data_IF_425044265578
#
_entry.id   IF_425044265578
#
_cell.length_a   1.000
_cell.length_b   1.000
_cell.length_c   1.000
_cell.angle_alpha   90.00
_cell.angle_beta   90.00
_cell.angle_gamma   90.00
#
_symmetry.space_group_name_H-M   'P 1'
#
loop_
_entity.id
_entity.type
_entity.pdbx_description
1 polymer ?
#
# COMPACT_ATOMS: atom_id res chain seq x y z
N UNK A 1 4.45 33.25 -3.44
CA UNK A 1 3.78 32.53 -2.46
C UNK A 1 2.62 31.63 -3.50
N UNK A 2 2.38 31.88 -4.29
CA UNK A 2 1.49 31.45 -5.37
C UNK A 2 1.47 30.09 -5.98
N UNK A 3 2.91 29.45 -6.46
CA UNK A 3 3.39 28.17 -6.04
C UNK A 3 2.58 27.50 -4.75
N UNK A 4 3.32 27.63 -3.93
CA UNK A 4 2.86 26.54 -2.42
C UNK A 4 1.63 26.51 -2.13
N UNK A 5 0.94 27.44 -2.92
CA UNK A 5 -0.75 27.64 -2.56
C UNK A 5 -1.13 26.27 -3.89
N UNK A 6 -0.95 26.44 -4.90
CA UNK A 6 -1.39 25.89 -5.87
C UNK A 6 -1.02 24.10 -5.72
N UNK A 7 0.40 24.58 -5.27
CA UNK A 7 0.25 22.44 -5.26
C UNK A 7 0.13 22.23 -3.56
N UNK A 8 0.01 23.04 -2.59
CA UNK A 8 -0.63 22.60 -1.17
C UNK A 8 -2.46 22.52 -1.73
N UNK A 9 -3.05 23.02 -2.80
CA UNK A 9 -4.17 23.27 -3.34
C UNK A 9 -4.12 21.21 -4.01
N UNK A 10 -3.38 21.57 -4.85
CA UNK A 10 -3.73 20.04 -5.44
C UNK A 10 -3.15 18.87 -4.80
N UNK A 11 -2.73 18.78 -3.66
CA UNK A 11 -2.30 18.13 -2.65
C UNK A 11 -3.67 17.55 -2.08
N UNK A 12 -3.83 18.80 -1.33
CA UNK A 12 -5.62 18.68 -0.26
C UNK A 12 -6.67 17.65 -1.33
N UNK A 13 -6.88 18.26 -2.79
CA UNK A 13 -7.84 18.01 -4.23
C UNK A 13 -7.67 16.39 -4.37
N UNK A 14 -6.16 16.19 -4.42
CA UNK A 14 -5.39 14.61 -4.71
C UNK A 14 -5.65 13.44 -3.47
N UNK A 15 -5.72 13.90 -2.02
CA UNK A 15 -5.77 13.14 -0.83
C UNK A 15 -7.32 13.15 -0.49
N UNK A 16 -8.21 14.25 -0.94
CA UNK A 16 -9.72 14.09 -0.67
C UNK A 16 -10.06 13.85 -1.83
N UNK A 17 -9.60 13.93 -3.48
CA UNK A 17 -10.65 12.53 -4.35
C UNK A 17 -10.38 11.18 -3.82
N UNK A 18 -8.97 10.93 -3.52
CA UNK A 18 -8.76 9.22 -3.24
C UNK A 18 -9.56 8.75 -2.08
N UNK A 19 -9.80 9.92 -0.86
CA UNK A 19 -10.47 9.23 0.23
C UNK A 19 -12.06 8.89 -0.27
N UNK A 20 -12.22 10.05 -1.09
CA UNK A 20 -13.78 10.29 -1.73
C UNK A 20 -14.31 9.18 -2.73
N UNK A 21 -13.35 8.76 -3.72
CA UNK A 21 -13.35 7.64 -4.57
C UNK A 21 -13.20 6.18 -3.52
N UNK A 22 -12.20 6.16 -2.58
CA UNK A 22 -12.62 5.04 -1.80
C UNK A 22 -13.69 4.65 -0.97
N UNK A 23 -14.43 5.60 -0.47
CA UNK A 23 -15.51 5.77 0.58
C UNK A 23 -16.47 5.38 -0.56
N UNK A 24 -16.29 6.13 -2.17
CA UNK A 24 -17.81 5.52 -2.82
C UNK A 24 -17.73 4.24 -3.40
N UNK A 25 -16.26 3.62 -3.84
CA UNK A 25 -16.18 2.23 -4.04
C UNK A 25 -16.47 1.51 -3.18
N UNK A 26 -15.97 1.61 -1.77
CA UNK A 26 -16.22 0.66 -0.59
C UNK A 26 -18.12 0.54 -0.21
N UNK A 27 -18.63 1.87 -0.45
CA UNK A 27 -20.08 1.65 -0.34
C UNK A 27 -20.41 0.74 -1.67
N UNK A 28 -20.23 1.00 -2.51
CA UNK A 28 -21.19 0.61 -3.98
C UNK A 28 -20.50 -1.56 -3.78
N UNK A 29 -19.11 -1.44 -3.42
CA UNK A 29 -18.30 -2.83 -3.28
C UNK A 29 -18.98 -3.36 -2.35
N UNK A 30 -19.62 -3.15 -1.22
CA UNK A 30 -20.55 -3.89 0.10
C UNK A 30 -21.25 -4.40 -0.29
N UNK A 31 -22.12 -4.73 -1.07
CA UNK A 31 -23.18 -5.39 -1.42
C UNK A 31 -22.95 -5.73 -3.39
N UNK A 32 -21.57 -6.07 -3.26
CA UNK A 32 -21.09 -6.49 -4.73
C UNK A 32 -20.46 -7.86 -4.63
N UNK A 33 -20.29 -8.84 -5.75
CA UNK A 33 -19.78 -10.55 -5.55
C UNK A 33 -18.16 -9.70 -5.44
N UNK A 34 -17.79 -10.85 -4.97
CA UNK A 34 -16.38 -11.26 -4.55
C UNK A 34 -15.22 -10.59 -5.55
N UNK A 35 -15.56 -11.72 -6.68
CA UNK A 35 -15.19 -11.14 -7.62
C UNK A 35 -14.64 -9.90 -8.24
N UNK A 36 -16.11 -8.89 -8.06
CA UNK A 36 -15.80 -7.77 -8.63
C UNK A 36 -14.97 -6.98 -7.52
N UNK A 37 -15.31 -7.01 -6.12
CA UNK A 37 -14.44 -6.43 -5.47
C UNK A 37 -13.00 -7.14 -4.96
N UNK A 38 -12.55 -7.61 -5.72
CA UNK A 38 -11.40 -8.09 -5.77
C UNK A 38 -10.86 -7.59 -6.76
N UNK A 39 -10.84 -7.43 -7.85
CA UNK A 39 -10.63 -6.82 -9.13
C UNK A 39 -10.49 -5.26 -9.43
N UNK A 40 -11.68 -4.96 -8.34
CA UNK A 40 -11.41 -3.05 -7.82
C UNK A 40 -10.04 -3.37 -6.65
N UNK A 41 -10.12 -3.77 -6.12
CA UNK A 41 -8.88 -3.93 -4.82
C UNK A 41 -7.73 -3.72 -5.24
N UNK A 42 -7.27 -4.69 -6.20
CA UNK A 42 -6.22 -4.55 -6.91
C UNK A 42 -6.11 -3.56 -7.77
N UNK A 43 -6.92 -3.01 -8.47
CA UNK A 43 -6.39 -1.63 -9.30
C UNK A 43 -6.36 -0.52 -8.22
N UNK A 44 -7.29 -0.38 -6.87
CA UNK A 44 -7.28 0.75 -5.91
C UNK A 44 -5.89 0.68 -5.48
N UNK A 45 -4.98 -0.17 -5.03
CA UNK A 45 -3.69 -0.83 -4.81
C UNK A 45 -2.56 -0.25 -5.57
N UNK A 46 -2.87 -0.79 -7.01
CA UNK A 46 -2.13 -0.75 -8.00
C UNK A 46 -2.31 1.03 -8.65
N UNK A 47 -3.23 1.80 -8.34
CA UNK A 47 -3.52 3.20 -8.44
C UNK A 47 -2.77 3.83 -7.39
N UNK A 48 -2.96 3.44 -6.19
CA UNK A 48 -2.53 4.36 -4.70
C UNK A 48 -0.93 4.14 -4.83
N UNK A 49 -0.39 2.90 -5.51
CA UNK A 49 0.94 2.62 -5.62
C UNK A 49 2.03 3.72 -6.60
N UNK A 50 0.92 3.88 -7.61
CA UNK A 50 1.73 5.00 -8.62
C UNK A 50 1.37 6.23 -8.23
N UNK A 51 0.83 6.33 -7.59
CA UNK A 51 0.56 8.11 -6.90
C UNK A 51 1.30 8.28 -5.76
N UNK A 52 1.48 7.55 -5.00
CA UNK A 52 2.93 7.36 -4.17
C UNK A 52 3.97 7.78 -4.64
N UNK A 53 4.19 6.34 -5.58
CA UNK A 53 5.69 6.66 -6.27
C UNK A 53 6.09 7.84 -6.95
N UNK A 54 5.18 8.82 -7.32
CA UNK A 54 5.21 9.96 -8.13
C UNK A 54 6.15 10.95 -7.65
N UNK A 55 5.72 11.72 -6.25
CA UNK A 55 6.45 12.14 -5.61
C UNK A 55 6.01 12.82 -3.65
N UNK A 56 6.81 12.82 -3.34
CA UNK A 56 6.42 13.67 -1.39
C UNK A 56 5.29 14.07 -1.60
N UNK A 57 4.89 15.30 -2.22
CA UNK A 57 3.74 15.58 -2.13
C UNK A 57 2.31 15.08 -2.43
N UNK A 58 2.12 13.92 -3.06
CA UNK A 58 1.32 13.00 -3.48
C UNK A 58 1.46 12.09 -1.96
N UNK A 59 2.43 11.59 -1.12
CA UNK A 59 2.99 10.49 -0.80
C UNK A 59 2.17 10.89 0.99
N UNK A 60 2.49 12.62 0.80
CA UNK A 60 1.21 13.50 2.22
C UNK A 60 0.00 13.22 2.18
N UNK A 61 -0.34 13.63 0.76
CA UNK A 61 -1.60 13.65 0.80
C UNK A 61 -2.68 12.32 0.80
N UNK A 62 -1.69 11.16 0.83
CA UNK A 62 -2.66 9.82 0.45
C UNK A 62 -2.09 9.44 2.14
N UNK A 63 -0.91 9.76 2.94
CA UNK A 63 -0.81 9.60 4.39
C UNK A 63 -2.65 9.97 5.24
N UNK A 64 -2.73 11.46 4.73
CA UNK A 64 -3.91 12.09 5.47
C UNK A 64 -5.28 11.78 4.68
N UNK A 65 -5.32 10.78 3.73
CA UNK A 65 -6.53 10.55 3.01
C UNK A 65 -7.31 9.84 3.74
N UNK A 66 -7.89 10.31 4.20
CA UNK A 66 -9.73 9.92 4.77
C UNK A 66 -9.53 9.63 6.18
N UNK A 67 -8.29 10.61 6.84
CA UNK A 67 -8.33 10.41 8.17
C UNK A 67 -6.99 9.39 8.33
N UNK A 68 -6.27 8.87 7.25
CA UNK A 68 -5.45 7.96 7.32
C UNK A 68 -6.28 5.94 6.61
N UNK A 69 -7.19 6.54 6.60
CA UNK A 69 -8.19 5.05 6.06
C UNK A 69 -7.63 4.46 5.13
N UNK A 70 -6.95 5.25 3.98
CA UNK A 70 -5.90 4.55 2.79
C UNK A 70 -5.33 3.66 2.99
N UNK A 71 -4.39 4.14 4.87
CA UNK A 71 -3.09 3.65 4.67
C UNK A 71 -3.25 2.26 6.04
N UNK A 72 -4.29 2.88 6.83
CA UNK A 72 -5.19 1.51 7.24
C UNK A 72 -5.46 0.55 6.78
N UNK A 73 -6.35 0.89 5.35
CA UNK A 73 -6.61 -0.39 4.63
C UNK A 73 -5.26 -1.15 3.58
N UNK A 74 -4.46 0.00 3.33
CA UNK A 74 -3.19 -0.62 2.88
C UNK A 74 -2.25 -1.93 3.86
N UNK A 75 -2.21 -1.54 5.29
CA UNK A 75 -1.87 -2.74 5.99
C UNK A 75 -2.74 -3.82 6.70
N UNK A 76 -4.02 -3.34 6.32
CA UNK A 76 -4.89 -4.29 6.74
C UNK A 76 -5.13 -5.90 5.67
N UNK A 77 -4.67 -5.09 4.31
CA UNK A 77 -4.34 -5.40 3.07
C UNK A 77 -3.11 -6.73 3.01
N UNK A 78 -1.86 -6.35 3.47
CA UNK A 78 -1.04 -6.79 3.34
C UNK A 78 -0.41 -7.50 4.46
N UNK A 79 -1.73 -7.25 5.80
CA UNK A 79 -1.44 -8.20 6.73
C UNK A 79 -2.88 -9.73 6.18
N UNK A 80 -3.42 -9.39 5.35
CA UNK A 80 -4.43 -11.06 5.10
C UNK A 80 -3.62 -12.11 5.11
N UNK A 81 -3.81 -13.08 5.69
CA UNK A 81 -3.64 -14.19 5.07
C UNK A 81 -4.02 -14.38 3.55
N UNK A 82 -3.12 -14.64 2.79
CA UNK A 82 -3.01 -14.38 1.45
C UNK A 82 -3.90 -15.99 0.59
N UNK A 83 -5.04 -15.79 0.28
CA UNK A 83 -5.68 -16.80 -0.82
C UNK A 83 -4.54 -16.49 -1.93
N UNK A 84 -4.40 -17.71 -3.14
CA UNK A 84 -3.65 -17.75 -4.40
C UNK A 84 -4.43 -16.42 -5.22
N UNK A 85 -5.20 -15.57 -5.01
CA UNK A 85 -6.05 -15.02 -5.52
C UNK A 85 -6.27 -13.54 -5.06
N UNK A 86 -5.55 -13.15 -3.22
CA UNK A 86 -5.27 -12.00 -3.11
C UNK A 86 -3.38 -11.50 -3.17
N UNK A 87 -2.82 -12.69 -3.45
CA UNK A 87 -1.65 -12.07 -3.79
C UNK A 87 -1.11 -11.30 -4.64
N UNK A 88 -1.66 -10.84 -5.66
CA UNK A 88 -1.25 -9.33 -6.64
C UNK A 88 -2.04 -8.15 -5.71
N UNK A 89 -3.22 -8.39 -5.16
CA UNK A 89 -3.36 -6.88 -4.65
C UNK A 89 -2.35 -6.66 -2.99
N UNK A 90 -2.18 -8.04 -2.64
CA UNK A 90 -0.95 -7.98 -1.41
C UNK A 90 0.31 -7.18 -2.21
N UNK A 91 0.58 -7.63 -3.42
CA UNK A 91 1.85 -7.05 -3.66
C UNK A 91 1.92 -5.73 -4.31
N UNK A 92 0.73 -4.70 -4.80
CA UNK A 92 0.93 -3.35 -5.03
C UNK A 92 0.76 -2.57 -3.50
N UNK A 93 -0.19 -3.07 -2.81
CA UNK A 93 -0.34 -2.49 -1.26
C UNK A 93 1.04 -2.11 -0.68
N UNK A 94 1.63 -3.74 -0.68
CA UNK A 94 3.16 -3.36 -0.78
C UNK A 94 3.99 -2.50 -1.16
N UNK A 95 3.93 -2.11 -2.34
CA UNK A 95 4.61 -1.68 -3.30
C UNK A 95 4.18 -0.13 -3.27
N UNK A 96 3.26 0.32 -2.31
CA UNK A 96 2.18 1.18 -1.93
C UNK A 96 3.19 1.64 -0.63
N UNK A 97 3.20 0.96 0.09
CA UNK A 97 3.76 1.28 1.57
C UNK A 97 5.18 0.95 2.01
N UNK A 98 6.50 0.42 1.04
CA UNK A 98 7.50 0.53 0.48
C UNK A 98 7.93 2.86 0.26
N UNK A 99 7.26 2.83 -0.59
CA UNK A 99 7.42 4.29 -0.70
C UNK A 99 7.03 5.01 0.22
N UNK A 100 6.28 4.81 0.85
CA UNK A 100 5.64 5.65 1.97
C UNK A 100 6.81 5.53 3.43
N UNK A 101 6.86 4.48 3.50
CA UNK A 101 8.10 3.97 4.42
C UNK A 101 9.25 4.02 4.68
N UNK A 102 9.70 4.24 3.18
CA UNK A 102 10.80 5.03 2.78
C UNK A 102 10.98 6.67 2.42
N UNK A 103 9.57 7.29 3.10
CA UNK A 103 9.85 8.72 2.55
C UNK A 103 9.81 9.33 4.54
N UNK A 104 10.57 10.20 4.47
CA UNK A 104 11.62 10.58 5.89
C UNK A 104 10.21 11.71 6.29
N UNK A 105 9.36 11.88 5.90
CA UNK A 105 8.05 12.81 5.97
C UNK A 105 7.04 12.11 6.47
N UNK A 106 7.02 11.13 6.00
CA UNK A 106 5.56 10.14 6.62
C UNK A 106 5.60 9.42 6.68
N UNK A 107 6.72 8.52 6.96
CA UNK A 107 7.04 6.87 7.44
C UNK A 107 6.63 7.33 8.78
N UNK A 108 6.78 8.14 10.09
CA UNK A 108 6.39 8.13 11.09
C UNK A 108 4.53 7.70 11.79
N UNK A 109 4.36 8.75 10.59
CA UNK A 109 2.64 8.87 10.50
C UNK A 109 1.98 6.90 9.98
N UNK A 110 2.86 6.47 9.29
CA UNK A 110 2.36 5.20 8.46
C UNK A 110 2.77 4.27 9.50
N UNK A 111 3.91 3.84 10.38
CA UNK A 111 4.47 3.38 11.50
C UNK A 111 3.76 3.33 12.76
N UNK A 112 3.21 4.35 12.96
CA UNK A 112 2.31 5.30 13.76
C UNK A 112 0.84 5.00 14.17
N UNK A 113 0.42 4.15 12.96
CA UNK A 113 -1.05 3.31 13.01
C UNK A 113 -1.56 2.38 13.44
N UNK A 114 -2.45 2.34 13.64
CA UNK A 114 -2.89 0.89 14.66
C UNK A 114 -2.22 -0.35 13.84
N UNK A 115 -1.84 -1.21 14.17
CA UNK A 115 -1.26 -2.11 13.57
C UNK A 115 -0.68 -2.95 12.47
N UNK A 116 0.12 -1.19 12.18
CA UNK A 116 1.12 -1.26 11.11
C UNK A 116 2.43 -2.67 11.46
N UNK A 117 3.33 -2.53 12.56
CA UNK A 117 4.26 -3.27 12.79
C UNK A 117 3.57 -4.92 12.83
N UNK A 118 2.46 -5.63 13.71
CA UNK A 118 2.14 -6.68 13.42
C UNK A 118 1.69 -6.87 12.05
N UNK A 119 0.69 -6.30 10.96
CA UNK A 119 0.51 -6.26 10.16
C UNK A 119 1.83 -6.99 8.38
N UNK A 120 2.80 -5.94 8.79
CA UNK A 120 3.82 -5.78 8.06
C UNK A 120 4.94 -7.13 8.66
N UNK A 121 5.09 -7.48 9.88
CA UNK A 121 5.83 -8.53 10.35
C UNK A 121 5.12 -9.92 9.76
N UNK A 122 4.00 -9.94 10.09
CA UNK A 122 2.81 -11.20 9.20
C UNK A 122 3.34 -11.34 7.92
N UNK A 123 3.00 -9.98 7.18
CA UNK A 123 3.45 -9.99 6.02
C UNK A 123 5.13 -10.82 5.52
N UNK A 124 6.14 -10.05 6.83
CA UNK A 124 7.16 -10.81 5.95
C UNK A 124 7.07 -12.37 6.80
N UNK A 125 6.85 -12.42 7.36
CA UNK A 125 6.61 -14.16 8.08
C UNK A 125 5.53 -14.81 6.95
N UNK A 126 5.06 -14.29 5.79
CA UNK A 126 4.41 -15.10 5.01
C UNK A 126 5.15 -15.45 3.98
N UNK A 127 6.17 -14.73 3.73
CA UNK A 127 7.34 -15.53 2.75
C UNK A 127 8.60 -16.67 3.74
N UNK A 128 8.11 -16.70 4.81
CA UNK A 128 9.20 -18.09 5.49
C UNK A 128 8.65 -19.50 5.08
N UNK A 129 9.61 -19.97 4.59
CA UNK A 129 9.04 -21.70 3.81
C UNK A 129 8.80 -22.06 5.20
N UNK A 130 7.70 -23.12 5.04
CA UNK A 130 7.29 -23.74 6.17
C UNK A 130 8.09 -25.04 6.00
N UNK A 131 8.36 -25.50 7.25
CA UNK A 131 9.62 -26.73 7.20
C UNK A 131 9.44 -27.71 6.37
N UNK A 132 10.06 -28.32 5.67
CA UNK A 132 9.96 -29.39 4.68
C UNK A 132 9.24 -29.02 3.50
N UNK A 133 10.36 -28.91 2.16
CA UNK A 133 11.19 -29.81 1.23
C UNK A 133 11.79 -28.49 0.69
N UNK A 134 13.34 -29.15 0.04
CA UNK A 134 14.64 -28.38 0.19
C UNK A 134 13.97 -27.95 -1.69
N UNK A 135 13.60 -26.73 -1.75
CA UNK A 135 13.55 -26.43 -3.40
C UNK A 135 13.98 -25.37 -3.35
N UNK A 136 15.40 -24.85 -4.18
CA UNK A 136 16.10 -23.93 -4.39
C UNK A 136 15.45 -22.39 -4.55
N UNK A 137 14.95 -21.57 -3.29
CA UNK A 137 14.26 -20.14 -3.65
C UNK A 137 14.57 -19.56 -4.20
N UNK A 138 14.59 -19.03 -5.54
CA UNK A 138 14.50 -17.56 -5.82
C UNK A 138 13.69 -16.49 -5.29
N UNK A 139 14.31 -15.76 -4.35
CA UNK A 139 13.82 -15.02 -3.75
C UNK A 139 13.79 -13.90 -4.16
N UNK A 140 12.98 -13.47 -5.62
CA UNK A 140 12.39 -12.33 -6.12
C UNK A 140 12.18 -11.45 -4.73
N UNK A 141 13.19 -10.35 -4.24
CA UNK A 141 12.87 -9.23 -3.17
C UNK A 141 12.18 -8.23 -4.48
N UNK A 142 10.93 -8.04 -5.27
CA UNK A 142 10.42 -6.94 -5.82
C UNK A 142 10.41 -5.53 -5.01
N UNK A 143 11.96 -5.06 -5.27
CA UNK A 143 11.83 -3.53 -5.11
C UNK A 143 12.39 -2.59 -6.26
N UNK A 144 12.01 -2.43 -7.22
CA UNK A 144 12.37 -2.07 -8.48
C UNK A 144 13.49 -0.82 -8.31
N UNK A 145 13.85 -0.71 -7.10
CA UNK A 145 15.03 0.20 -7.31
C UNK A 145 16.28 0.06 -6.01
N UNK A 146 16.56 -0.79 -5.81
CA UNK A 146 17.35 -1.09 -4.99
C UNK A 146 17.86 -2.25 -4.82
N UNK A 147 18.61 -3.12 -6.09
CA UNK A 147 18.85 -4.31 -5.91
C UNK A 147 20.36 -3.79 -5.32
N UNK A 148 20.64 -4.31 -4.21
CA UNK A 148 22.11 -4.49 -3.88
C UNK A 148 21.84 -6.09 -3.20
N UNK A 149 22.59 -6.94 -4.42
CA UNK A 149 22.91 -8.37 -3.96
C UNK A 149 23.70 -8.20 -2.32
N UNK A 150 23.28 -8.56 -1.68
CA UNK A 150 23.69 -9.18 0.00
C UNK A 150 23.68 -10.86 -0.24
N UNK A 151 24.72 -11.27 -0.59
CA UNK A 151 25.52 -12.79 -0.34
C UNK A 151 25.54 -13.09 0.91
N UNK A 152 24.49 -14.17 1.69
CA UNK A 152 24.79 -15.00 2.69
C UNK A 152 25.62 -16.37 2.01
#
# INVERSE_FOLDING_TARGET
MDLFKRVIGSMKQTGAAAAVLWKSLTSVLSSANHKVKRGFEIRFAALVADIVAANEGRRRAIVEAGNGAVVDWLLDTVGKKSAVEGVATQAEAAKALAFLIGDVDVREKVLGRPGALPNLLRFIFSFQPKKSVKVKYFVVIMFPRYCRLLSF
#
